data_IF_429475447345
#
_entry.id   IF_429475447345
#
_cell.length_a   1.000
_cell.length_b   1.000
_cell.length_c   1.000
_cell.angle_alpha   90.00
_cell.angle_beta   90.00
_cell.angle_gamma   90.00
#
_symmetry.space_group_name_H-M   'P 1'
#
loop_
_entity.id
_entity.type
_entity.pdbx_description
1 polymer ?
#
# COMPACT_ATOMS: atom_id res chain seq x y z
N UNK A 1 -18.09 -22.40 13.89
CA UNK A 1 -17.70 -21.36 13.90
C UNK A 1 -18.88 -20.59 14.66
N UNK A 2 -18.50 -19.66 15.93
CA UNK A 2 -19.62 -19.39 16.39
C UNK A 2 -19.36 -18.06 15.50
N UNK A 3 -20.82 -17.29 15.41
CA UNK A 3 -21.24 -16.28 14.55
C UNK A 3 -20.67 -15.26 15.17
N UNK A 4 -19.74 -14.83 15.68
CA UNK A 4 -19.68 -13.69 16.48
C UNK A 4 -19.14 -12.09 15.51
N UNK A 5 -20.68 -12.20 15.86
CA UNK A 5 -21.28 -10.42 15.23
C UNK A 5 -20.61 -9.42 15.37
N UNK A 6 -19.60 -9.06 14.91
CA UNK A 6 -18.72 -7.80 15.75
C UNK A 6 -19.51 -7.13 14.97
N UNK A 7 -19.46 -5.47 16.41
CA UNK A 7 -20.53 -4.20 16.06
C UNK A 7 -19.85 -3.72 14.48
N UNK A 8 -21.05 -2.88 13.95
CA UNK A 8 -20.58 -2.84 12.76
C UNK A 8 -20.22 -1.11 12.60
N UNK A 9 -19.69 -0.34 13.77
CA UNK A 9 -19.07 0.89 13.97
C UNK A 9 -17.13 0.14 14.06
N UNK A 10 -17.02 -1.25 14.41
CA UNK A 10 -15.74 -2.19 14.48
C UNK A 10 -15.23 -2.40 13.06
N UNK A 11 -16.36 -3.08 12.27
CA UNK A 11 -16.07 -3.65 10.97
C UNK A 11 -15.80 -2.29 10.26
N UNK A 12 -16.44 -1.32 10.11
CA UNK A 12 -16.41 0.00 9.41
C UNK A 12 -15.14 0.57 9.63
N UNK A 13 -14.22 0.31 11.00
CA UNK A 13 -13.38 0.73 11.48
C UNK A 13 -12.13 -0.23 10.87
N UNK A 14 -12.48 -1.08 10.70
CA UNK A 14 -11.29 -2.09 10.13
C UNK A 14 -11.11 -2.36 8.82
N UNK A 15 -12.69 -1.72 7.94
CA UNK A 15 -12.62 -1.50 6.50
C UNK A 15 -11.95 0.10 5.67
N UNK A 16 -11.86 0.96 6.87
CA UNK A 16 -10.82 2.21 6.71
C UNK A 16 -9.12 1.89 6.87
N UNK A 17 -9.17 0.84 7.80
CA UNK A 17 -7.49 0.38 7.78
C UNK A 17 -7.34 -0.33 6.44
N UNK A 18 -8.29 -1.54 5.65
CA UNK A 18 -7.61 -2.01 4.59
C UNK A 18 -7.74 -0.84 3.70
N UNK A 19 -8.30 -0.18 3.23
CA UNK A 19 -8.58 1.25 2.59
C UNK A 19 -6.97 1.99 2.74
N UNK A 20 -7.16 2.64 3.77
CA UNK A 20 -5.65 3.04 3.68
C UNK A 20 -4.56 2.46 3.22
N UNK A 21 -4.32 1.38 3.54
CA UNK A 21 -3.38 -0.03 3.43
C UNK A 21 -3.29 0.02 1.54
N UNK A 22 -4.41 -0.25 0.85
CA UNK A 22 -4.77 -0.55 -0.28
C UNK A 22 -4.39 0.72 -1.19
N UNK A 23 -4.53 2.51 -0.59
CA UNK A 23 -4.01 3.19 -0.98
C UNK A 23 -2.63 3.61 -1.17
N UNK A 24 -1.87 2.96 -0.05
CA UNK A 24 -0.53 2.50 -0.09
C UNK A 24 0.00 2.15 -1.16
N UNK A 25 -0.65 0.80 -1.26
CA UNK A 25 -0.10 -0.38 -2.77
C UNK A 25 -0.16 0.63 -3.35
N UNK A 26 -1.64 0.94 -3.51
CA UNK A 26 -1.49 1.63 -5.00
C UNK A 26 -0.79 2.73 -5.41
N UNK A 27 -0.27 3.80 -4.44
CA UNK A 27 0.93 4.63 -4.87
C UNK A 27 1.98 3.73 -4.95
N UNK A 28 2.21 3.21 -4.68
CA UNK A 28 3.99 2.56 -4.59
C UNK A 28 3.52 1.68 -5.46
N UNK A 29 2.76 0.69 -6.57
CA UNK A 29 2.33 0.27 -7.49
C UNK A 29 2.65 1.55 -8.56
N UNK A 30 1.75 2.31 -9.01
CA UNK A 30 1.70 3.70 -9.81
C UNK A 30 3.36 4.51 -10.06
N UNK A 31 4.02 4.70 -8.80
CA UNK A 31 5.07 5.32 -8.64
C UNK A 31 5.80 4.25 -9.52
N UNK A 32 6.35 2.70 -9.34
CA UNK A 32 7.10 2.10 -9.94
C UNK A 32 6.77 1.73 -11.18
N UNK A 33 5.13 1.94 -11.75
CA UNK A 33 5.22 1.30 -13.01
C UNK A 33 5.44 3.05 -13.85
N UNK A 34 5.73 4.43 -13.47
CA UNK A 34 6.20 5.71 -13.66
C UNK A 34 7.45 5.30 -13.74
N UNK A 35 8.14 5.26 -12.86
CA UNK A 35 9.35 5.27 -12.74
C UNK A 35 10.31 3.60 -13.50
N UNK A 36 9.32 2.77 -14.09
CA UNK A 36 9.63 1.85 -15.57
C UNK A 36 9.77 2.73 -16.33
N UNK A 37 8.19 3.10 -16.85
CA UNK A 37 8.46 3.54 -18.28
C UNK A 37 9.57 4.37 -18.29
N UNK A 38 9.60 5.80 -17.20
CA UNK A 38 10.48 7.17 -17.60
C UNK A 38 11.98 5.93 -18.02
N UNK A 39 12.46 5.04 -17.13
CA UNK A 39 13.37 4.23 -17.68
C UNK A 39 13.30 3.66 -19.54
N UNK A 40 12.58 2.92 -19.40
CA UNK A 40 11.73 2.45 -21.14
C UNK A 40 12.34 3.75 -21.94
N UNK A 41 11.81 5.15 -21.59
CA UNK A 41 11.96 5.83 -22.71
C UNK A 41 13.39 6.75 -22.87
N UNK A 42 13.82 6.60 -21.97
CA UNK A 42 15.58 6.78 -21.62
C UNK A 42 16.19 6.17 -22.74
N UNK A 43 16.33 4.62 -22.27
CA UNK A 43 16.96 3.45 -22.90
C UNK A 43 16.10 3.65 -24.45
N UNK A 44 15.49 3.83 -24.82
CA UNK A 44 14.72 4.59 -26.44
C UNK A 44 15.21 5.40 -26.86
N UNK A 45 15.40 6.59 -26.48
CA UNK A 45 15.98 7.81 -26.44
C UNK A 45 17.36 7.28 -26.62
N UNK A 46 18.01 6.71 -26.15
CA UNK A 46 19.77 6.14 -26.35
C UNK A 46 19.52 5.20 -27.68
N UNK A 47 18.87 4.45 -27.74
CA UNK A 47 18.88 3.55 -29.40
C UNK A 47 19.12 4.68 -30.04
N UNK A 48 18.03 5.91 -30.45
CA UNK A 48 17.11 6.40 -31.41
C UNK A 48 18.81 7.55 -31.94
N UNK A 49 19.35 7.65 -30.64
CA UNK A 49 20.80 8.44 -30.80
C UNK A 49 21.78 7.82 -31.47
N UNK A 50 21.68 6.24 -31.72
CA UNK A 50 22.99 5.11 -32.37
C UNK A 50 23.57 5.46 -31.19
N UNK A 51 23.26 5.38 -29.68
CA UNK A 51 23.93 4.88 -28.82
C UNK A 51 23.97 3.27 -28.35
N UNK A 52 24.73 2.64 -27.74
CA UNK A 52 24.44 1.15 -27.68
C UNK A 52 23.88 1.24 -25.91
N UNK A 53 22.89 0.74 -25.94
CA UNK A 53 22.14 0.48 -24.52
C UNK A 53 22.77 -1.10 -24.13
N UNK A 54 22.53 -1.46 -23.41
CA UNK A 54 23.38 -2.80 -23.32
C UNK A 54 22.42 -3.52 -23.17
N UNK A 55 22.59 -5.10 -23.44
CA UNK A 55 21.59 -6.43 -23.61
C UNK A 55 21.28 -7.19 -22.38
N UNK A 56 21.74 -6.69 -21.42
CA UNK A 56 21.87 -7.58 -19.97
C UNK A 56 20.53 -7.37 -19.81
N UNK A 57 19.99 -8.30 -19.00
CA UNK A 57 18.47 -8.99 -18.50
C UNK A 57 17.88 -7.31 -17.68
N UNK A 58 16.68 -7.10 -18.02
CA UNK A 58 16.06 -5.16 -17.23
C UNK A 58 16.52 -5.63 -15.81
N UNK A 59 16.59 -6.82 -15.16
CA UNK A 59 16.43 -6.88 -13.64
C UNK A 59 17.58 -6.89 -13.11
N UNK A 60 18.84 -6.61 -14.22
CA UNK A 60 20.43 -6.67 -13.65
C UNK A 60 20.97 -5.48 -13.97
N UNK A 61 20.43 -4.27 -14.96
CA UNK A 61 21.10 -3.53 -15.14
C UNK A 61 20.21 -2.01 -14.85
N UNK A 62 18.65 -1.86 -14.72
CA UNK A 62 17.98 -0.88 -14.92
C UNK A 62 18.12 -0.07 -13.59
N UNK A 63 18.92 0.95 -13.77
CA UNK A 63 18.35 2.14 -12.43
C UNK A 63 17.29 2.56 -13.10
N UNK A 64 16.56 2.35 -11.77
CA UNK A 64 15.14 3.28 -11.64
C UNK A 64 15.50 4.40 -11.18
N UNK A 65 14.89 5.95 -12.08
CA UNK A 65 14.68 7.20 -11.80
C UNK A 65 14.55 7.08 -9.72
N UNK A 66 14.90 7.11 -9.07
CA UNK A 66 14.49 7.73 -7.50
C UNK A 66 13.51 8.19 -7.55
N UNK A 67 12.59 7.65 -5.97
CA UNK A 67 11.30 8.26 -5.77
C UNK A 67 11.61 10.31 -5.88
N UNK A 68 10.42 10.78 -6.33
CA UNK A 68 10.25 12.27 -6.18
C UNK A 68 10.29 12.72 -5.35
N UNK A 69 10.26 13.51 -4.38
CA UNK A 69 10.00 14.43 -3.12
C UNK A 69 8.15 14.29 -2.94
N UNK A 70 7.82 14.49 -4.32
CA UNK A 70 6.09 14.76 -4.35
C UNK A 70 5.81 13.30 -4.23
N UNK A 71 6.51 12.09 -4.35
CA UNK A 71 5.93 10.86 -4.29
C UNK A 71 6.12 10.59 -2.66
N UNK A 72 7.71 10.86 -2.12
CA UNK A 72 7.79 10.73 -1.05
C UNK A 72 6.95 11.29 -0.01
N UNK A 73 6.36 13.10 -0.31
CA UNK A 73 4.82 12.92 0.42
C UNK A 73 3.98 12.96 0.18
N UNK A 74 3.32 12.15 -0.66
CA UNK A 74 2.23 11.58 -1.00
C UNK A 74 2.12 10.33 -0.19
N UNK A 75 3.21 9.52 -0.26
CA UNK A 75 3.63 8.32 0.97
C UNK A 75 3.50 8.97 1.96
N UNK A 76 4.21 9.90 2.81
CA UNK A 76 3.79 10.42 4.10
C UNK A 76 2.41 10.43 4.40
N UNK A 77 2.22 11.27 3.43
CA UNK A 77 0.57 11.36 4.11
C UNK A 77 -0.30 10.02 3.84
N UNK A 78 -0.36 9.22 2.89
CA UNK A 78 -1.07 8.07 3.00
C UNK A 78 -0.42 6.76 4.35
N UNK A 79 0.61 6.94 4.81
CA UNK A 79 1.65 6.52 5.70
C UNK A 79 0.73 6.50 6.85
N UNK A 80 0.46 8.46 7.22
CA UNK A 80 -0.64 9.48 8.47
C UNK A 80 -1.39 8.69 8.64
N UNK A 81 -2.29 8.52 7.50
CA UNK A 81 -3.45 8.13 6.97
C UNK A 81 -3.84 6.39 7.80
N UNK A 82 -2.99 5.41 7.79
CA UNK A 82 -2.64 4.41 8.19
C UNK A 82 -2.52 4.39 9.45
N UNK A 83 -1.67 5.28 10.05
CA UNK A 83 -1.33 5.17 11.38
C UNK A 83 -2.77 5.52 11.88
N UNK A 84 -3.54 6.79 11.45
CA UNK A 84 -4.59 7.10 12.41
C UNK A 84 -5.82 6.19 12.36
N UNK A 85 -6.01 5.67 11.36
CA UNK A 85 -6.87 4.26 10.64
C UNK A 85 -6.98 3.28 11.86
N UNK A 86 -5.02 2.59 11.97
CA UNK A 86 -4.92 1.84 12.91
C UNK A 86 -4.91 1.53 14.12
N UNK A 87 -4.89 3.21 14.57
CA UNK A 87 -5.35 3.73 16.04
C UNK A 87 -6.81 3.98 16.06
N UNK A 88 -7.47 4.07 15.29
CA UNK A 88 -9.15 4.46 15.77
C UNK A 88 -9.51 3.14 15.74
N UNK A 89 -9.04 1.87 15.21
CA UNK A 89 -9.74 0.44 15.01
C UNK A 89 -8.84 0.13 16.47
N UNK A 90 -7.49 0.28 16.90
CA UNK A 90 -7.25 0.10 18.70
C UNK A 90 -8.11 0.92 19.77
N UNK A 91 -8.32 1.63 19.44
CA UNK A 91 -9.49 2.64 20.50
C UNK A 91 -10.82 1.69 20.08
N UNK A 92 -11.40 1.26 18.87
CA UNK A 92 -12.52 0.65 18.83
C UNK A 92 -12.22 -0.71 19.72
N UNK A 93 -11.69 -1.63 19.11
CA UNK A 93 -11.35 -2.67 19.92
C UNK A 93 -11.52 -3.02 21.36
N UNK A 94 -10.41 -1.90 22.29
CA UNK A 94 -10.58 -1.71 23.07
C UNK A 94 -11.63 -1.37 23.52
N UNK A 95 -12.45 -0.50 23.31
CA UNK A 95 -13.76 0.02 23.33
C UNK A 95 -15.14 -0.98 23.68
N UNK A 96 -14.94 -1.87 22.80
CA UNK A 96 -15.96 -3.03 22.48
C UNK A 96 -15.76 -4.20 23.29
N UNK A 97 -14.59 -3.58 24.38
CA UNK A 97 -14.18 -5.07 25.21
C UNK A 97 -13.50 -6.39 24.74
N UNK A 98 -12.77 -5.89 23.69
CA UNK A 98 -12.00 -7.46 22.95
C UNK A 98 -10.82 -6.88 23.35
N UNK A 99 -10.13 -8.45 23.42
CA UNK A 99 -8.63 -8.59 23.87
C UNK A 99 -7.91 -8.33 23.21
N UNK A 100 -8.28 -8.10 21.54
CA UNK A 100 -7.17 -8.01 20.90
C UNK A 100 -6.41 -9.21 20.27
N UNK A 101 -7.13 -10.35 20.61
CA UNK A 101 -6.05 -11.18 20.30
C UNK A 101 -6.35 -11.77 18.60
N UNK A 102 -5.63 -12.83 18.61
CA UNK A 102 -5.79 -13.11 17.24
C UNK A 102 -6.92 -13.44 16.59
N UNK A 103 -7.66 -14.16 16.84
CA UNK A 103 -9.15 -14.53 16.90
C UNK A 103 -10.18 -13.89 16.36
N UNK A 104 -10.36 -12.49 17.35
CA UNK A 104 -10.67 -11.18 17.26
C UNK A 104 -10.16 -10.60 16.21
N UNK A 105 -9.14 -10.23 16.07
CA UNK A 105 -8.30 -9.82 15.11
C UNK A 105 -8.92 -10.63 12.91
N UNK A 106 -8.50 -11.83 13.74
CA UNK A 106 -8.67 -12.57 12.03
C UNK A 106 -10.76 -12.63 11.62
N UNK A 107 -11.68 -12.66 12.72
CA UNK A 107 -12.91 -12.36 12.16
C UNK A 107 -13.27 -11.25 12.24
N UNK A 108 -12.33 -9.89 12.59
CA UNK A 108 -12.36 -8.50 12.30
C UNK A 108 -12.23 -8.78 10.71
N UNK A 109 -10.88 -8.84 10.34
CA UNK A 109 -10.48 -9.24 9.43
C UNK A 109 -11.72 -10.06 7.88
N UNK A 110 -11.90 -10.92 8.77
CA UNK A 110 -13.07 -11.80 7.37
C UNK A 110 -14.53 -11.10 7.90
N UNK A 111 -14.89 -10.62 8.97
CA UNK A 111 -15.95 -9.79 8.04
C UNK A 111 -16.20 -8.16 7.72
N UNK A 112 -14.39 -7.77 7.60
CA UNK A 112 -14.64 -6.51 6.69
C UNK A 112 -14.39 -6.88 5.40
N UNK A 113 -14.18 -7.79 4.95
CA UNK A 113 -14.02 -8.98 3.56
C UNK A 113 -15.51 -9.49 3.17
N UNK A 114 -16.34 -9.37 3.49
CA UNK A 114 -17.98 -9.97 3.64
C UNK A 114 -18.23 -8.85 3.30
#
# INVERSE_FOLDING_TARGET
MADTTFPPDLVDLQRRAHEAWAAVEAHRKQVDARRVAEADAADEALRAAGQRVSEVPTWGRRTLPPWTEADDQEHARLMGEVTAAAEALRVGVAGAGLDGGYDAAQGLHTAARA
#
